data_IF_386538589667
#
_entry.id   IF_386538589667
#
_cell.length_a   1.000
_cell.length_b   1.000
_cell.length_c   1.000
_cell.angle_alpha   90.00
_cell.angle_beta   90.00
_cell.angle_gamma   90.00
#
_symmetry.space_group_name_H-M   'P 1'
#
loop_
_entity.id
_entity.type
_entity.pdbx_description
1 polymer ?
#
# COMPACT_ATOMS: atom_id res chain seq x y z
N UNK A 1 21.27 -17.10 -2.10
CA UNK A 1 20.43 -16.37 -3.51
C UNK A 1 21.36 -15.14 -3.60
N UNK A 2 21.20 -14.36 -2.42
CA UNK A 2 21.47 -12.75 -2.46
C UNK A 2 23.32 -12.96 -2.69
N UNK A 3 23.68 -13.59 -1.36
CA UNK A 3 25.77 -13.85 -1.49
C UNK A 3 26.28 -14.45 -3.06
N UNK A 4 25.10 -15.32 -3.67
CA UNK A 4 25.30 -16.16 -4.90
C UNK A 4 25.09 -14.82 -6.43
N UNK A 5 24.65 -13.44 -5.86
CA UNK A 5 24.53 -12.14 -6.56
C UNK A 5 25.65 -11.63 -5.98
N UNK A 6 26.62 -11.66 -4.99
CA UNK A 6 27.85 -10.53 -4.47
C UNK A 6 27.21 -9.70 -3.82
N UNK A 7 25.58 -9.72 -3.47
CA UNK A 7 25.14 -9.21 -2.22
C UNK A 7 25.64 -8.92 -1.29
N UNK A 8 25.54 -7.88 -0.02
CA UNK A 8 25.81 -7.96 1.33
C UNK A 8 24.76 -8.01 2.02
N UNK A 9 24.56 -9.35 2.51
CA UNK A 9 23.36 -9.86 3.04
C UNK A 9 23.68 -10.34 4.54
N UNK A 10 23.30 -9.61 5.37
CA UNK A 10 23.17 -9.82 6.88
C UNK A 10 22.07 -10.62 7.75
N UNK A 11 22.39 -12.14 7.84
CA UNK A 11 20.97 -12.71 8.34
C UNK A 11 20.92 -12.36 9.99
N UNK A 12 19.67 -11.72 10.49
CA UNK A 12 19.74 -11.38 11.34
C UNK A 12 18.15 -10.73 11.64
N UNK A 13 17.31 -10.91 12.98
CA UNK A 13 16.56 -9.98 13.37
C UNK A 13 16.34 -8.48 13.19
N UNK A 14 15.49 -7.85 12.32
CA UNK A 14 15.58 -6.66 12.37
C UNK A 14 15.58 -5.56 12.74
N UNK A 15 14.56 -5.92 14.13
CA UNK A 15 15.01 -4.89 15.13
C UNK A 15 16.36 -5.26 16.12
N UNK A 16 16.64 -5.82 16.07
CA UNK A 16 17.95 -6.61 16.69
C UNK A 16 19.25 -6.04 15.76
N UNK A 17 19.35 -5.97 14.80
CA UNK A 17 20.18 -5.23 13.93
C UNK A 17 19.83 -3.70 14.34
N UNK A 18 18.83 -2.99 14.35
CA UNK A 18 18.87 -1.41 14.25
C UNK A 18 19.27 -1.16 15.44
N UNK A 19 18.79 -2.13 16.76
CA UNK A 19 19.61 -1.59 17.58
C UNK A 19 20.78 -1.83 18.34
N UNK A 20 21.52 -2.55 17.23
CA UNK A 20 22.82 -2.75 17.41
C UNK A 20 24.22 -1.47 16.45
N UNK A 21 22.67 -0.31 16.13
CA UNK A 21 23.33 0.42 14.83
C UNK A 21 23.40 1.63 15.57
N UNK A 22 24.76 2.37 15.64
CA UNK A 22 24.77 3.95 16.12
C UNK A 22 23.21 4.67 16.36
N UNK A 23 22.99 5.67 16.91
CA UNK A 23 21.88 6.49 16.42
C UNK A 23 22.38 7.64 15.20
N UNK A 24 21.30 8.18 14.50
CA UNK A 24 21.69 9.06 13.32
C UNK A 24 22.78 8.23 12.33
N UNK A 25 22.61 7.25 11.63
CA UNK A 25 23.99 6.07 11.38
C UNK A 25 23.31 5.69 9.85
N UNK A 26 22.01 5.65 9.60
CA UNK A 26 21.29 5.07 8.33
C UNK A 26 21.08 6.88 7.57
N UNK A 27 21.16 6.60 6.31
CA UNK A 27 20.61 6.99 5.35
C UNK A 27 19.42 7.57 4.45
N UNK A 28 18.79 6.00 5.21
CA UNK A 28 17.71 5.58 4.85
C UNK A 28 17.00 3.92 5.47
N UNK A 29 15.94 3.63 5.42
CA UNK A 29 15.29 2.83 5.44
C UNK A 29 14.61 2.22 4.32
N UNK A 30 14.37 1.21 3.64
CA UNK A 30 13.49 0.17 2.75
C UNK A 30 12.98 -1.04 3.33
N UNK A 31 11.62 -1.55 3.51
CA UNK A 31 10.99 -2.52 3.93
C UNK A 31 9.86 -2.59 2.39
N UNK A 32 9.81 -4.05 2.53
CA UNK A 32 9.01 -4.66 1.15
C UNK A 32 8.35 -5.41 1.25
N UNK A 33 6.97 -6.03 1.46
CA UNK A 33 6.51 -7.23 1.90
C UNK A 33 6.75 -7.85 2.97
N UNK A 34 6.84 -7.22 4.22
CA UNK A 34 7.55 -7.45 5.51
C UNK A 34 6.67 -7.33 6.44
N UNK A 35 6.02 -5.98 6.59
CA UNK A 35 5.03 -5.43 7.85
C UNK A 35 4.08 -6.38 8.65
N UNK A 36 3.00 -6.48 7.45
CA UNK A 36 1.85 -7.42 7.47
C UNK A 36 2.65 -9.03 8.39
N UNK A 37 3.46 -9.25 8.34
CA UNK A 37 4.43 -10.81 8.76
C UNK A 37 4.33 -10.22 10.31
N UNK A 38 4.39 -8.86 10.89
CA UNK A 38 5.11 -8.65 12.28
C UNK A 38 4.09 -8.54 13.49
N UNK A 39 4.22 -8.70 14.45
CA UNK A 39 3.42 -8.31 15.82
C UNK A 39 3.21 -6.93 15.83
N UNK A 40 2.17 -6.42 16.11
CA UNK A 40 1.75 -5.24 16.56
C UNK A 40 3.00 -4.34 17.01
N UNK A 41 3.33 -5.04 18.12
CA UNK A 41 4.03 -4.13 18.97
C UNK A 41 5.65 -4.33 18.61
N UNK A 42 6.19 -5.42 17.95
CA UNK A 42 7.01 -5.40 17.44
C UNK A 42 7.00 -4.14 16.31
N UNK A 43 6.24 -4.14 15.30
CA UNK A 43 6.17 -3.03 14.30
C UNK A 43 6.30 -1.60 15.13
N UNK A 44 5.83 -1.31 16.20
CA UNK A 44 5.87 -0.35 16.88
C UNK A 44 7.01 0.07 17.30
N UNK A 45 7.85 -0.47 17.98
CA UNK A 45 9.06 -0.90 18.06
C UNK A 45 10.39 -1.16 16.98
N UNK A 46 9.92 -1.14 16.02
CA UNK A 46 11.04 -1.00 15.05
C UNK A 46 10.81 0.02 14.07
N UNK A 47 9.50 1.25 14.22
CA UNK A 47 9.50 2.30 13.78
C UNK A 47 10.03 3.48 14.66
N UNK A 48 10.03 2.92 15.74
CA UNK A 48 10.67 3.72 16.89
C UNK A 48 12.34 4.08 16.64
N UNK A 49 12.52 2.52 16.45
CA UNK A 49 13.95 2.44 16.56
C UNK A 49 14.22 2.84 15.06
N UNK A 50 14.04 2.67 14.33
CA UNK A 50 14.30 3.32 12.89
C UNK A 50 14.34 4.53 13.13
N UNK A 51 13.19 5.49 13.59
CA UNK A 51 13.63 7.22 13.85
C UNK A 51 14.46 7.37 14.21
N UNK A 52 15.29 6.64 15.45
CA UNK A 52 16.39 6.60 15.95
C UNK A 52 17.76 7.06 15.26
N UNK A 53 17.52 5.52 14.20
CA UNK A 53 18.84 5.02 13.74
C UNK A 53 18.88 5.96 12.58
N UNK A 54 17.87 6.55 12.06
CA UNK A 54 17.87 7.12 10.90
C UNK A 54 18.37 8.98 11.01
N UNK A 55 19.39 9.20 10.41
CA UNK A 55 19.75 10.83 10.32
C UNK A 55 18.45 11.57 9.82
N UNK A 56 18.93 13.10 10.31
CA UNK A 56 17.85 14.10 10.06
C UNK A 56 17.59 14.33 8.20
N UNK A 57 16.39 14.30 8.26
CA UNK A 57 16.09 14.57 6.48
C UNK A 57 16.53 13.43 5.72
N UNK A 58 16.32 12.08 6.58
CA UNK A 58 16.42 10.66 5.59
C UNK A 58 14.88 10.20 5.36
N UNK A 59 15.05 9.15 4.55
CA UNK A 59 13.49 8.68 4.20
C UNK A 59 13.54 7.27 4.62
N UNK A 60 12.16 7.01 5.42
CA UNK A 60 11.59 5.57 5.30
C UNK A 60 10.85 5.68 4.27
N UNK A 61 10.89 4.19 3.62
CA UNK A 61 9.78 3.29 3.13
C UNK A 61 9.25 2.26 3.32
N UNK A 62 7.88 1.77 3.32
CA UNK A 62 7.40 0.70 3.83
C UNK A 62 6.42 0.08 2.42
N UNK A 63 6.52 -0.63 2.16
CA UNK A 63 5.54 -0.91 1.15
C UNK A 63 5.23 -2.89 1.56
N UNK A 64 3.47 -2.26 1.39
CA UNK A 64 3.01 -3.62 1.40
C UNK A 64 1.77 -3.68 0.48
N UNK A 65 0.56 -5.08 0.84
CA UNK A 65 -0.10 -5.34 0.30
C UNK A 65 -0.97 -4.31 1.09
N UNK A 66 -1.72 -3.76 -0.11
CA UNK A 66 -3.30 -2.80 0.13
C UNK A 66 -4.49 -3.18 0.65
N UNK A 67 -4.87 -3.79 1.80
CA UNK A 67 -5.94 -4.04 2.04
C UNK A 67 -6.99 -3.34 2.26
N UNK A 68 -7.04 -2.39 1.25
CA UNK A 68 -8.20 -1.48 0.74
C UNK A 68 -8.51 -2.07 -0.20
N UNK A 69 -7.91 -2.69 -1.37
CA UNK A 69 -8.26 -3.37 -2.74
C UNK A 69 -8.53 -4.58 -2.23
N UNK A 70 -10.35 -5.23 -2.84
CA UNK A 70 -10.74 -6.36 -2.02
C UNK A 70 -9.70 -7.39 -3.29
N UNK A 71 -9.44 -7.10 -4.12
CA UNK A 71 -8.59 -8.24 -4.77
C UNK A 71 -7.51 -8.56 -4.03
N UNK A 72 -6.57 -7.11 -4.04
CA UNK A 72 -5.42 -7.81 -2.97
C UNK A 72 -5.65 -8.79 -1.91
N UNK A 73 -6.89 -8.23 -0.91
CA UNK A 73 -7.06 -8.65 0.16
C UNK A 73 -7.05 -10.39 0.42
N UNK A 74 -8.64 -10.50 -0.93
CA UNK A 74 -9.07 -11.97 -0.83
C UNK A 74 -7.78 -13.05 -1.63
N UNK A 75 -7.11 -12.77 -2.65
CA UNK A 75 -6.22 -13.03 -3.82
C UNK A 75 -4.56 -13.30 -2.93
N UNK A 76 -4.25 -12.24 -2.34
CA UNK A 76 -2.72 -11.92 -2.17
C UNK A 76 -2.66 -12.05 -0.21
N UNK A 77 -3.54 -11.28 0.43
CA UNK A 77 -3.28 -11.38 1.73
C UNK A 77 -3.46 -12.60 2.31
N UNK A 78 -5.13 -13.15 2.11
CA UNK A 78 -5.66 -14.15 3.04
C UNK A 78 -4.99 -15.84 2.19
N UNK A 79 -4.07 -15.52 1.29
CA UNK A 79 -3.44 -16.56 1.22
C UNK A 79 -1.81 -17.29 1.65
N UNK A 80 -1.50 -16.28 2.44
CA UNK A 80 -0.88 -16.02 3.23
C UNK A 80 -0.57 -16.53 4.05
N UNK A 81 -0.75 -17.66 4.81
CA UNK A 81 -0.72 -17.75 6.02
C UNK A 81 0.13 -17.83 7.21
N UNK A 82 1.37 -16.88 7.07
CA UNK A 82 2.12 -16.37 7.75
C UNK A 82 2.07 -14.65 7.78
N UNK A 83 0.66 -13.81 7.27
CA UNK A 83 0.34 -12.78 7.21
C UNK A 83 -0.53 -12.93 8.52
N UNK A 84 0.04 -12.00 9.42
CA UNK A 84 -0.85 -11.37 10.77
C UNK A 84 -1.96 -10.63 10.88
N UNK A 85 -1.69 -9.33 9.99
CA UNK A 85 -2.09 -7.98 10.60
C UNK A 85 -2.37 -7.34 8.99
N UNK A 86 -3.54 -7.11 8.50
CA UNK A 86 -3.97 -6.32 7.44
C UNK A 86 -3.32 -4.84 7.99
N UNK A 87 -2.30 -4.13 7.31
CA UNK A 87 -2.15 -2.56 7.93
C UNK A 87 -2.31 -1.53 6.66
N UNK A 88 -4.20 -0.94 6.70
CA UNK A 88 -5.00 -0.02 6.21
C UNK A 88 -3.72 1.08 6.06
N UNK A 89 -3.67 1.74 4.64
CA UNK A 89 -2.78 2.49 4.49
C UNK A 89 -2.68 4.01 5.63
N UNK A 90 -3.85 4.45 5.92
CA UNK A 90 -4.08 5.11 7.08
C UNK A 90 -4.24 5.23 8.83
N UNK A 91 -3.76 3.31 8.40
CA UNK A 91 -3.34 2.80 9.75
C UNK A 91 -1.58 2.99 9.70
N UNK A 92 -1.05 2.96 8.80
CA UNK A 92 0.43 2.73 8.40
C UNK A 92 1.14 4.57 8.60
N UNK A 93 0.27 5.13 8.21
CA UNK A 93 0.22 6.70 8.52
C UNK A 93 0.32 6.81 9.49
N UNK A 94 -0.67 6.60 10.32
CA UNK A 94 -0.81 7.18 11.99
C UNK A 94 0.36 6.49 12.55
N UNK A 95 0.70 5.57 12.71
CA UNK A 95 1.65 4.57 13.01
C UNK A 95 3.61 5.73 12.66
N UNK A 96 3.71 5.99 11.74
CA UNK A 96 4.59 6.43 11.15
C UNK A 96 4.44 7.95 12.42
N UNK A 97 3.36 8.66 12.08
CA UNK A 97 3.47 10.02 12.16
C UNK A 97 3.68 9.28 14.17
N UNK A 98 3.37 8.59 14.57
CA UNK A 98 3.20 8.66 16.35
C UNK A 98 4.86 8.27 16.93
N UNK A 99 5.93 7.48 15.67
CA UNK A 99 7.14 7.11 16.14
C UNK A 99 7.60 8.19 15.28
N UNK A 100 7.06 9.38 15.39
CA UNK A 100 8.10 10.72 14.99
C UNK A 100 8.49 11.38 13.85
N UNK A 101 7.52 10.75 12.66
CA UNK A 101 7.98 10.53 11.36
C UNK A 101 7.43 11.38 10.69
N UNK A 102 7.59 12.32 10.27
CA UNK A 102 6.63 13.72 9.09
C UNK A 102 6.58 13.48 7.35
N UNK A 103 5.45 14.42 7.07
CA UNK A 103 5.55 14.00 5.32
C UNK A 103 5.73 13.02 4.98
N UNK A 104 4.69 12.48 5.39
CA UNK A 104 3.69 10.87 5.09
C UNK A 104 3.11 11.07 4.04
N UNK A 105 3.45 9.91 3.09
CA UNK A 105 3.02 10.20 1.53
C UNK A 105 2.54 8.44 1.88
N UNK A 106 1.34 8.56 1.31
CA UNK A 106 1.00 7.05 0.90
C UNK A 106 1.02 7.27 -1.04
N UNK A 107 1.63 6.21 -1.35
CA UNK A 107 1.61 5.87 -3.05
C UNK A 107 1.05 4.60 -3.24
N UNK A 108 0.21 4.58 -4.17
CA UNK A 108 -0.32 3.04 -4.61
C UNK A 108 0.73 2.39 -5.91
N UNK A 109 0.17 1.23 -5.98
CA UNK A 109 1.41 0.93 -6.88
C UNK A 109 0.45 -0.69 -7.57
N UNK A 110 1.19 -1.32 -8.10
CA UNK A 110 1.02 -2.44 -8.95
C UNK A 110 -0.95 -2.56 -9.47
N UNK A 111 -1.52 -1.53 -10.56
CA UNK A 111 -2.74 -1.24 -11.04
C UNK A 111 -3.59 -2.80 -11.58
N UNK A 112 -4.53 -3.02 -11.40
CA UNK A 112 -5.60 -3.81 -12.15
C UNK A 112 -5.31 -3.95 -13.65
N UNK A 113 -4.81 -4.78 -14.65
CA UNK A 113 -5.31 -4.62 -15.95
C UNK A 113 -6.50 -4.53 -16.39
N UNK A 114 -7.31 -3.26 -17.23
CA UNK A 114 -8.10 -2.62 -17.02
C UNK A 114 -9.04 -4.10 -18.17
N UNK A 115 -8.90 -4.85 -18.39
CA UNK A 115 -9.42 -6.09 -19.04
C UNK A 115 -9.93 -6.67 -18.30
N UNK A 116 -9.48 -6.70 -16.62
CA UNK A 116 -10.21 -7.05 -15.18
C UNK A 116 -11.04 -6.51 -14.55
N UNK A 117 -11.37 -5.24 -14.89
CA UNK A 117 -12.19 -4.33 -14.87
C UNK A 117 -13.69 -4.05 -15.09
N UNK A 118 -14.61 -4.09 -14.32
CA UNK A 118 -16.12 -4.02 -14.80
C UNK A 118 -16.14 -3.09 -16.13
N UNK A 119 -16.82 -2.70 -17.33
CA UNK A 119 -16.63 -2.50 -17.97
C UNK A 119 -18.36 -1.33 -18.05
N UNK A 120 -17.42 0.11 -18.17
CA UNK A 120 -19.10 1.17 -18.61
C UNK A 120 -19.26 0.82 -19.71
N UNK A 121 -20.62 1.35 -19.76
CA UNK A 121 -21.57 1.81 -20.87
C UNK A 121 -21.71 2.53 -21.98
N UNK A 122 -20.74 2.65 -22.75
CA UNK A 122 -20.76 4.30 -23.55
C UNK A 122 -21.74 5.10 -24.20
N UNK A 123 -21.97 6.09 -23.53
CA UNK A 123 -23.44 6.83 -23.69
C UNK A 123 -22.85 7.90 -25.01
N UNK A 124 -23.62 7.20 -26.15
CA UNK A 124 -23.15 7.41 -27.76
C UNK A 124 -24.74 8.33 -28.10
N UNK A 125 -24.78 8.71 -29.26
CA UNK A 125 -25.38 9.47 -29.82
C UNK A 125 -27.09 8.44 -30.09
N UNK A 126 -26.48 6.94 -30.23
CA UNK A 126 -27.62 6.17 -30.70
C UNK A 126 -28.74 5.86 -28.85
N UNK A 127 -28.10 6.39 -27.74
CA UNK A 127 -28.56 5.93 -26.85
C UNK A 127 -29.13 7.56 -26.21
N UNK A 128 -28.56 8.90 -26.78
CA UNK A 128 -29.30 10.19 -26.63
C UNK A 128 -30.04 10.61 -27.80
N UNK A 129 -30.67 9.77 -29.08
CA UNK A 129 -31.50 9.99 -29.76
C UNK A 129 -32.81 8.92 -30.21
N UNK A 130 -32.64 8.06 -29.04
CA UNK A 130 -33.67 6.73 -28.84
C UNK A 130 -35.15 7.54 -28.47
N UNK A 131 -36.43 6.97 -28.99
CA UNK A 131 -37.23 7.09 -28.11
C UNK A 131 -37.16 7.00 -26.28
N UNK A 132 -37.48 8.06 -25.51
CA UNK A 132 -36.95 7.58 -23.58
C UNK A 132 -35.30 8.07 -23.49
N UNK A 133 -34.72 8.60 -24.93
CA UNK A 133 -33.51 9.02 -24.72
C UNK A 133 -32.96 8.91 -23.15
N UNK A 134 -33.97 9.83 -22.28
CA UNK A 134 -33.43 10.82 -20.92
C UNK A 134 -33.23 9.59 -20.01
N UNK A 135 -34.20 8.48 -20.09
CA UNK A 135 -34.52 7.19 -18.85
C UNK A 135 -33.46 6.46 -19.42
N UNK A 136 -32.94 6.17 -20.68
CA UNK A 136 -31.93 5.51 -20.99
C UNK A 136 -30.59 5.65 -20.93
N UNK A 137 -30.29 7.27 -20.72
CA UNK A 137 -29.22 8.26 -20.32
C UNK A 137 -28.95 7.85 -18.94
N UNK A 138 -30.00 8.16 -18.30
CA UNK A 138 -29.89 8.25 -16.80
C UNK A 138 -29.70 6.89 -16.27
N UNK A 139 -30.06 5.75 -16.67
CA UNK A 139 -29.75 4.30 -16.37
C UNK A 139 -28.27 3.98 -16.71
N UNK A 140 -27.98 4.25 -17.78
CA UNK A 140 -26.36 4.39 -17.90
C UNK A 140 -25.61 4.93 -17.16
N UNK A 141 -25.70 6.32 -16.87
CA UNK A 141 -24.61 7.28 -16.26
C UNK A 141 -24.92 6.71 -14.82
N UNK A 142 -25.50 6.27 -13.77
CA UNK A 142 -26.06 5.26 -13.13
C UNK A 142 -25.37 3.97 -12.99
N UNK A 143 -25.48 3.39 -13.84
CA UNK A 143 -24.88 2.56 -14.18
C UNK A 143 -23.11 2.61 -13.60
N UNK A 144 -22.61 3.45 -15.09
CA UNK A 144 -21.21 3.65 -14.73
C UNK A 144 -20.87 4.05 -13.71
N UNK A 145 -21.67 5.22 -12.91
CA UNK A 145 -21.09 5.30 -11.67
C UNK A 145 -21.15 3.96 -10.31
N UNK A 146 -21.98 3.12 -10.65
CA UNK A 146 -22.06 2.61 -9.72
C UNK A 146 -20.57 1.39 -10.05
N UNK A 147 -20.46 1.05 -11.53
CA UNK A 147 -19.05 0.67 -12.45
C UNK A 147 -17.68 1.26 -11.49
N UNK A 148 -17.90 1.96 -11.60
CA UNK A 148 -16.76 3.17 -11.14
C UNK A 148 -16.71 2.59 -9.63
N UNK A 149 -17.58 2.80 -8.45
CA UNK A 149 -16.91 2.48 -7.46
C UNK A 149 -17.07 1.23 -6.76
N UNK A 150 -17.56 0.16 -7.55
CA UNK A 150 -16.93 -0.96 -7.72
C UNK A 150 -15.51 -1.22 -8.11
N UNK A 151 -15.40 -0.72 -9.60
CA UNK A 151 -13.86 -0.82 -9.47
C UNK A 151 -12.81 -0.69 -8.47
N UNK A 152 -13.53 0.84 -7.90
CA UNK A 152 -12.33 1.87 -6.99
C UNK A 152 -12.39 0.62 -5.73
N UNK A 153 -13.42 -0.21 -5.46
CA UNK A 153 -13.21 -1.39 -4.33
C UNK A 153 -12.59 -2.57 -4.48
N UNK A 154 -13.01 -3.08 -5.66
CA UNK A 154 -12.55 -4.31 -5.88
C UNK A 154 -10.81 -4.68 -7.05
N UNK A 155 -11.07 -3.61 -7.45
CA UNK A 155 -9.55 -3.42 -8.32
C UNK A 155 -8.86 -2.23 -8.84
N UNK A 156 -8.39 -2.03 -7.55
CA UNK A 156 -7.89 -0.43 -6.77
C UNK A 156 -6.30 -1.15 -6.87
N UNK A 157 -5.28 -0.59 -6.79
CA UNK A 157 -4.27 -0.55 -6.40
C UNK A 157 -3.75 -2.29 -5.51
N UNK A 158 -3.10 -3.31 -5.83
CA UNK A 158 -2.90 -4.12 -5.01
C UNK A 158 -1.60 -3.80 -3.60
N UNK A 159 -0.79 -2.92 -4.18
CA UNK A 159 0.17 -2.62 -3.18
C UNK A 159 0.10 -1.22 -2.90
N UNK A 160 0.47 -0.47 -2.00
CA UNK A 160 0.80 0.54 -1.70
C UNK A 160 2.61 0.80 -0.76
N UNK A 161 2.75 1.98 -0.87
CA UNK A 161 4.23 2.41 0.00
C UNK A 161 4.20 3.63 0.73
N UNK A 162 3.92 3.31 2.07
CA UNK A 162 4.01 4.91 3.01
C UNK A 162 5.95 5.56 3.13
N UNK A 163 5.66 6.64 2.47
CA UNK A 163 7.22 7.06 2.67
C UNK A 163 7.10 8.10 3.47
N UNK A 164 8.34 8.37 4.15
CA UNK A 164 8.23 9.54 5.58
C UNK A 164 9.51 10.51 5.70
N UNK A 165 9.62 10.93 5.93
CA UNK A 165 10.86 11.93 6.32
C UNK A 165 11.48 11.79 8.09
N UNK A 166 12.13 11.42 8.72
CA UNK A 166 12.65 12.35 9.75
C UNK A 166 13.33 13.23 9.74
N UNK A 167 12.57 14.02 10.36
CA UNK A 167 12.93 15.51 10.70
C UNK A 167 14.24 15.58 11.85
#
# INVERSE_FOLDING_TARGET
>A
QCRDRDLLAIQTDALTYLEGLPDESLGGLFSAQVVEHLPASYLMRLLETAHQKLRPQSTILIETINPACWMAFFSAYIRDITHRHPIHPETLRYLLHASGFVSVEIIYSSPQPEESKLQSIAIDETLTSAPKSDSLKTLAETFNRNVDRLNGLIFAEHDYAAVAKRY
#
